data_IF_384992939591
#
_entry.id   IF_384992939591
#
_cell.length_a   1.000
_cell.length_b   1.000
_cell.length_c   1.000
_cell.angle_alpha   90.00
_cell.angle_beta   90.00
_cell.angle_gamma   90.00
#
_symmetry.space_group_name_H-M   'P 1'
#
loop_
_entity.id
_entity.type
_entity.pdbx_description
1 polymer ?
#
# COMPACT_ATOMS: atom_id res chain seq x y z
N UNK A 1 1.50 -4.37 22.24
CA UNK A 1 0.66 -5.93 22.34
C UNK A 1 2.02 -6.75 21.17
N UNK A 2 3.01 -7.16 22.06
CA UNK A 2 4.11 -7.34 21.36
C UNK A 2 3.65 -8.72 20.89
N UNK A 3 2.67 -9.54 19.92
CA UNK A 3 2.36 -10.81 19.20
C UNK A 3 3.54 -10.97 18.82
N UNK A 4 4.20 -12.63 19.45
CA UNK A 4 5.19 -13.01 19.19
C UNK A 4 5.51 -13.21 18.01
N UNK A 5 6.44 -12.63 16.66
CA UNK A 5 6.47 -12.83 15.21
C UNK A 5 6.67 -14.18 14.71
N UNK A 6 5.88 -14.59 14.07
CA UNK A 6 5.96 -16.14 13.54
C UNK A 6 7.01 -16.54 11.99
N UNK A 7 7.98 -16.31 13.13
CA UNK A 7 9.09 -16.58 11.79
C UNK A 7 9.36 -17.87 11.11
N UNK A 8 8.83 -18.87 10.98
CA UNK A 8 8.14 -19.86 10.33
C UNK A 8 7.46 -19.45 9.56
N UNK A 9 6.33 -18.34 9.61
CA UNK A 9 5.46 -17.80 8.11
C UNK A 9 5.89 -16.93 7.38
N UNK A 10 7.47 -16.42 8.21
CA UNK A 10 8.03 -15.56 7.58
C UNK A 10 9.18 -16.19 6.13
N UNK A 11 9.32 -16.88 7.16
CA UNK A 11 10.41 -18.08 5.91
C UNK A 11 9.38 -18.69 5.09
N UNK A 12 8.59 -19.04 5.46
CA UNK A 12 7.60 -20.05 4.42
C UNK A 12 7.13 -19.42 3.51
N UNK A 13 6.87 -17.97 3.57
CA UNK A 13 5.96 -17.74 2.87
C UNK A 13 7.09 -16.73 1.67
N UNK A 14 7.87 -15.79 2.41
CA UNK A 14 8.86 -15.27 1.80
C UNK A 14 10.24 -15.53 1.24
N UNK A 15 11.06 -16.22 2.69
CA UNK A 15 12.60 -17.03 2.20
C UNK A 15 12.35 -17.69 1.32
N UNK A 16 11.37 -18.55 1.28
CA UNK A 16 11.61 -19.96 0.75
C UNK A 16 11.13 -20.09 -1.04
N UNK A 17 10.33 -19.36 -1.09
CA UNK A 17 10.12 -18.75 -2.67
C UNK A 17 11.02 -18.20 -3.40
N UNK A 18 11.36 -16.94 -3.02
CA UNK A 18 12.60 -16.00 -3.60
C UNK A 18 13.72 -17.25 -3.80
N UNK A 19 14.11 -17.80 -2.62
CA UNK A 19 15.45 -18.65 -2.89
C UNK A 19 15.06 -19.43 -3.74
N UNK A 20 14.18 -20.40 -3.73
CA UNK A 20 13.69 -21.43 -4.98
C UNK A 20 13.74 -20.89 -6.21
N UNK A 21 12.90 -19.84 -6.00
CA UNK A 21 13.07 -18.84 -7.84
C UNK A 21 14.33 -18.79 -8.16
N UNK A 22 15.05 -17.82 -7.68
CA UNK A 22 16.97 -17.55 -7.35
C UNK A 22 17.06 -18.63 -8.40
N UNK A 23 17.49 -19.77 -7.46
CA UNK A 23 17.91 -21.21 -7.73
C UNK A 23 17.01 -21.51 -8.91
N UNK A 24 15.92 -21.52 -9.21
CA UNK A 24 15.55 -22.06 -10.24
C UNK A 24 15.68 -21.49 -11.22
N UNK A 25 15.99 -20.24 -11.59
CA UNK A 25 15.98 -19.27 -12.17
C UNK A 25 17.86 -19.35 -13.08
N UNK A 26 18.51 -19.40 -12.20
CA UNK A 26 20.12 -19.45 -12.12
C UNK A 26 20.14 -20.53 -12.96
N UNK A 27 19.87 -21.83 -12.13
CA UNK A 27 20.11 -23.29 -12.87
C UNK A 27 19.52 -23.97 -13.57
N UNK A 28 19.00 -23.21 -14.30
CA UNK A 28 18.14 -23.94 -15.63
C UNK A 28 19.14 -23.71 -16.70
N UNK A 29 20.08 -22.91 -16.88
CA UNK A 29 21.29 -22.87 -17.57
C UNK A 29 22.01 -24.37 -17.93
N UNK A 30 21.91 -24.95 -16.87
CA UNK A 30 22.99 -26.02 -16.49
C UNK A 30 22.17 -27.28 -16.54
N UNK A 31 20.70 -27.02 -17.35
CA UNK A 31 20.11 -28.32 -18.23
C UNK A 31 20.89 -28.21 -19.58
N UNK A 32 20.54 -29.20 -20.03
CA UNK A 32 20.94 -29.81 -21.77
C UNK A 32 20.01 -30.09 -22.58
N UNK A 33 18.27 -30.25 -21.88
CA UNK A 33 17.17 -30.42 -22.38
C UNK A 33 16.75 -29.27 -22.32
N UNK A 34 16.46 -28.43 -23.30
CA UNK A 34 15.12 -26.88 -23.77
C UNK A 34 14.01 -27.26 -23.08
N UNK A 35 13.39 -27.81 -22.92
CA UNK A 35 12.22 -28.03 -22.32
C UNK A 35 11.98 -28.04 -20.83
N UNK A 36 13.18 -28.63 -20.55
CA UNK A 36 13.58 -28.65 -19.00
C UNK A 36 13.95 -27.04 -18.40
N UNK A 37 14.85 -26.66 -19.27
CA UNK A 37 15.23 -25.36 -19.21
C UNK A 37 14.53 -24.48 -19.17
N UNK A 38 13.16 -24.39 -19.80
CA UNK A 38 12.02 -23.84 -20.39
C UNK A 38 10.93 -23.50 -18.68
N UNK A 39 10.76 -24.76 -18.59
CA UNK A 39 10.01 -25.27 -17.49
C UNK A 39 10.50 -24.29 -16.25
N UNK A 40 11.48 -25.26 -15.83
CA UNK A 40 12.73 -24.14 -14.47
C UNK A 40 12.49 -22.68 -14.47
N UNK A 41 12.78 -21.90 -15.58
CA UNK A 41 12.53 -20.67 -15.46
C UNK A 41 11.39 -20.05 -15.62
N UNK A 42 10.61 -20.77 -16.10
CA UNK A 42 8.93 -20.10 -15.89
C UNK A 42 8.60 -20.34 -14.44
N UNK A 43 8.45 -21.21 -13.55
CA UNK A 43 8.34 -21.71 -12.72
C UNK A 43 9.36 -20.85 -11.73
N UNK A 44 10.69 -20.79 -11.73
CA UNK A 44 11.57 -19.87 -11.01
C UNK A 44 10.81 -18.05 -11.42
N UNK A 45 10.29 -17.95 -12.07
CA UNK A 45 9.93 -16.78 -12.37
C UNK A 45 8.81 -16.58 -11.51
N UNK A 46 7.38 -17.89 -11.48
CA UNK A 46 6.14 -17.19 -11.01
C UNK A 46 6.32 -17.44 -9.22
N UNK A 47 7.60 -18.36 -8.79
CA UNK A 47 7.94 -18.00 -7.50
C UNK A 47 8.19 -16.64 -7.15
N UNK A 48 9.53 -16.16 -7.71
CA UNK A 48 9.65 -14.34 -8.23
C UNK A 48 8.96 -13.54 -7.99
N UNK A 49 7.90 -13.43 -9.04
CA UNK A 49 6.38 -13.10 -9.23
C UNK A 49 5.26 -12.97 -7.70
N UNK A 50 5.61 -14.19 -7.52
CA UNK A 50 4.54 -14.64 -5.97
C UNK A 50 5.33 -13.56 -4.98
N UNK A 51 6.56 -13.92 -4.88
CA UNK A 51 7.39 -12.82 -4.00
C UNK A 51 7.06 -11.87 -4.01
N UNK A 52 7.45 -11.26 -4.83
CA UNK A 52 6.91 -9.85 -4.99
C UNK A 52 5.78 -9.61 -4.56
N UNK A 53 4.75 -10.14 -5.24
CA UNK A 53 2.99 -9.51 -4.84
C UNK A 53 3.09 -9.69 -3.74
N UNK A 54 3.15 -10.92 -2.81
CA UNK A 54 3.28 -10.56 -1.23
C UNK A 54 4.01 -9.54 -0.73
N UNK A 55 5.50 -9.18 -1.12
CA UNK A 55 5.69 -7.90 -0.54
C UNK A 55 4.89 -6.67 -0.97
N UNK A 56 4.55 -6.68 -2.07
CA UNK A 56 4.00 -5.55 -2.55
C UNK A 56 2.81 -4.84 -1.66
N UNK A 57 1.97 -6.19 -1.10
CA UNK A 57 1.17 -6.55 -0.36
C UNK A 57 0.81 -6.65 1.15
N UNK A 58 2.09 -6.77 1.49
CA UNK A 58 2.59 -6.66 3.12
C UNK A 58 3.41 -5.86 3.63
N UNK A 59 4.38 -4.96 2.86
CA UNK A 59 5.39 -4.14 3.41
C UNK A 59 4.96 -2.89 3.30
N UNK A 60 3.36 -2.67 3.18
CA UNK A 60 2.83 -0.76 3.68
C UNK A 60 2.35 -1.28 5.14
N UNK A 61 1.58 -2.43 5.41
CA UNK A 61 1.50 -2.38 6.64
C UNK A 61 2.54 -2.52 7.47
N UNK A 62 4.34 -3.29 7.06
CA UNK A 62 4.60 -3.48 8.00
C UNK A 62 5.84 -1.72 7.87
N UNK A 63 5.52 -0.82 7.16
CA UNK A 63 6.08 0.16 7.00
C UNK A 63 4.87 1.18 8.26
N UNK A 64 3.96 1.18 8.44
CA UNK A 64 3.05 1.51 9.20
C UNK A 64 3.26 1.24 10.81
N UNK A 65 3.44 0.08 10.93
CA UNK A 65 4.18 -0.86 12.04
C UNK A 65 5.43 0.28 12.55
N UNK A 66 6.52 0.14 11.75
CA UNK A 66 7.68 0.52 11.78
C UNK A 66 7.19 2.46 12.03
N UNK A 67 6.54 3.60 11.50
CA UNK A 67 6.15 4.08 12.01
C UNK A 67 5.99 4.70 13.24
N UNK A 68 4.94 3.35 13.78
CA UNK A 68 3.77 3.53 15.10
C UNK A 68 4.94 4.48 16.16
N UNK A 69 5.62 4.09 16.73
CA UNK A 69 6.46 5.26 17.65
C UNK A 69 6.93 6.68 17.26
N UNK A 70 6.57 6.93 15.75
CA UNK A 70 7.05 8.12 15.30
C UNK A 70 5.36 8.68 15.55
N UNK A 71 3.82 8.52 15.55
CA UNK A 71 2.41 8.61 15.20
C UNK A 71 2.49 9.79 16.33
N UNK A 72 2.26 11.14 16.14
CA UNK A 72 1.28 12.14 16.91
C UNK A 72 0.71 12.60 16.30
N UNK A 73 -0.50 12.79 16.98
CA UNK A 73 -1.85 13.74 16.90
C UNK A 73 -1.57 14.52 16.46
N UNK A 74 -1.98 14.79 15.04
CA UNK A 74 -1.71 16.48 14.01
C UNK A 74 -3.26 17.11 13.80
N UNK A 75 -3.29 18.35 13.83
CA UNK A 75 -4.25 18.54 13.56
C UNK A 75 -4.24 19.99 12.32
N UNK A 76 -3.84 19.30 11.24
CA UNK A 76 -3.83 20.03 9.77
C UNK A 76 -4.59 20.71 9.39
N UNK A 77 -4.33 22.06 9.03
CA UNK A 77 -5.85 23.02 8.82
C UNK A 77 -5.58 23.10 7.16
N UNK A 78 -4.77 22.84 6.24
CA UNK A 78 -4.61 23.29 5.10
C UNK A 78 -3.94 21.50 4.41
N UNK A 79 -4.17 21.06 2.95
CA UNK A 79 -3.50 20.37 2.46
C UNK A 79 -2.42 20.20 2.66
N UNK A 80 -1.58 21.37 2.31
CA UNK A 80 0.05 21.05 2.60
C UNK A 80 0.76 20.72 4.08
N UNK A 81 0.05 20.56 5.05
CA UNK A 81 -0.06 20.12 6.65
C UNK A 81 -0.32 18.81 6.81
N UNK A 82 -1.45 18.76 5.55
CA UNK A 82 -1.79 17.33 6.20
C UNK A 82 -0.70 16.30 4.98
N UNK A 83 -0.49 16.74 3.90
CA UNK A 83 0.41 16.12 3.03
C UNK A 83 2.09 15.65 3.78
N UNK A 84 2.11 16.81 4.20
CA UNK A 84 3.80 16.90 5.47
C UNK A 84 3.06 15.20 6.64
N UNK A 85 2.27 15.16 6.95
CA UNK A 85 1.71 14.02 7.96
C UNK A 85 1.46 12.83 7.00
N UNK A 86 1.13 12.80 6.15
CA UNK A 86 0.81 11.24 5.40
C UNK A 86 2.17 10.36 4.77
N UNK A 87 2.13 8.92 4.85
CA UNK A 87 3.28 8.61 3.93
C UNK A 87 2.52 7.32 3.61
N UNK A 88 3.58 7.45 2.08
CA UNK A 88 2.93 6.16 1.12
C UNK A 88 1.47 6.65 0.35
N UNK A 89 1.02 7.94 -0.24
CA UNK A 89 -0.46 7.74 -0.50
C UNK A 89 -0.80 8.36 -2.21
N UNK A 90 -1.78 7.59 -2.83
CA UNK A 90 -2.03 8.66 -3.67
C UNK A 90 -2.97 9.39 -3.63
N UNK A 91 -3.36 10.31 -4.43
CA UNK A 91 -4.41 10.74 -4.16
C UNK A 91 -5.30 11.69 -5.91
N UNK A 92 -6.84 11.76 -5.72
CA UNK A 92 -7.44 11.95 -6.54
C UNK A 92 -8.55 12.96 -6.21
N UNK A 93 -8.83 13.90 -6.93
CA UNK A 93 -10.52 14.64 -6.98
C UNK A 93 -11.59 13.54 -7.32
N UNK A 94 -12.20 13.62 -6.41
CA UNK A 94 -13.47 12.77 -6.47
C UNK A 94 -14.78 13.66 -6.43
N UNK A 95 -15.69 13.46 -6.38
CA UNK A 95 -17.06 13.79 -6.61
C UNK A 95 -17.73 13.15 -5.24
N UNK A 96 -19.02 13.43 -4.41
CA UNK A 96 -19.21 13.54 -2.97
C UNK A 96 -19.82 12.13 -2.96
N UNK A 97 -20.32 11.63 -4.11
CA UNK A 97 -20.81 10.42 -4.36
C UNK A 97 -19.77 9.38 -4.57
N UNK A 98 -18.97 9.84 -4.60
CA UNK A 98 -17.68 8.43 -4.92
C UNK A 98 -16.74 8.09 -3.89
N UNK A 99 -16.95 8.97 -2.97
CA UNK A 99 -17.02 8.52 -1.32
C UNK A 99 -18.15 7.90 -0.76
N UNK A 100 -17.21 7.02 0.15
CA UNK A 100 -18.09 5.83 0.91
C UNK A 100 -18.83 6.71 1.82
N UNK A 101 -17.78 7.77 3.02
CA UNK A 101 -18.37 8.60 4.12
C UNK A 101 -18.93 9.86 4.01
N UNK A 102 -18.34 10.35 3.12
CA UNK A 102 -18.82 11.69 2.60
C UNK A 102 -19.74 11.68 1.00
N UNK A 103 -20.63 10.95 1.20
CA UNK A 103 -21.38 11.19 0.23
C UNK A 103 -22.53 11.91 0.39
N UNK A 104 -22.98 12.18 1.23
CA UNK A 104 -23.81 12.96 1.45
C UNK A 104 -23.24 14.91 1.50
N UNK A 105 -22.22 15.07 1.66
CA UNK A 105 -21.36 16.05 1.83
C UNK A 105 -21.87 17.30 0.17
N UNK A 106 -22.70 18.17 0.75
CA UNK A 106 -22.76 19.17 -0.14
C UNK A 106 -21.55 20.44 -0.41
N UNK A 107 -21.38 19.92 -1.64
CA UNK A 107 -19.87 21.06 -1.95
C UNK A 107 -20.43 22.49 -2.51
N UNK A 108 -19.65 23.22 -1.12
CA UNK A 108 -20.10 24.91 -1.63
C UNK A 108 -19.46 25.25 -2.80
N UNK A 109 -19.14 26.84 -3.21
CA UNK A 109 -18.32 27.43 -4.15
C UNK A 109 -16.73 27.13 -4.06
N UNK A 110 -16.58 27.10 -5.04
CA UNK A 110 -14.76 26.25 -4.82
C UNK A 110 -13.94 25.34 -3.80
N UNK A 111 -15.00 24.89 -3.51
CA UNK A 111 -15.30 23.18 -2.50
C UNK A 111 -14.76 22.19 -3.43
N UNK A 112 -13.49 21.41 -3.29
CA UNK A 112 -13.40 20.19 -3.61
C UNK A 112 -13.24 18.82 -3.13
N UNK A 113 -13.25 18.13 -3.28
CA UNK A 113 -13.16 16.98 -2.43
C UNK A 113 -12.16 15.93 -3.05
N UNK A 114 -11.15 15.85 -2.31
CA UNK A 114 -9.61 15.08 -2.80
C UNK A 114 -10.07 13.70 -1.70
N UNK A 115 -10.18 12.40 -2.11
CA UNK A 115 -9.61 10.97 -1.76
C UNK A 115 -8.14 10.80 -1.75
N UNK A 116 -7.50 10.61 -0.88
CA UNK A 116 -6.37 9.97 -0.06
C UNK A 116 -6.32 8.54 -0.15
N UNK A 117 -5.86 7.47 -0.82
CA UNK A 117 -5.33 6.47 -0.30
C UNK A 117 -3.98 6.06 0.18
N UNK A 118 -3.74 6.09 1.32
CA UNK A 118 -3.22 5.60 1.83
C UNK A 118 -2.59 4.10 2.22
N UNK A 119 -1.32 3.78 2.36
CA UNK A 119 -1.18 2.89 2.11
C UNK A 119 -1.53 1.77 1.04
N UNK A 120 -1.59 2.73 -0.30
CA UNK A 120 -2.36 2.34 -1.17
C UNK A 120 -4.00 1.56 -1.44
N UNK A 121 -4.24 1.77 0.21
CA UNK A 121 -6.04 0.88 0.56
C UNK A 121 -6.78 1.45 1.02
N UNK A 122 -6.34 2.36 2.38
CA UNK A 122 -7.38 2.83 3.42
C UNK A 122 -7.34 4.53 2.67
N UNK A 123 -8.92 4.44 2.32
CA UNK A 123 -9.28 5.74 2.12
C UNK A 123 -9.33 6.67 2.95
N UNK A 124 -9.03 8.24 2.76
CA UNK A 124 -9.02 9.22 3.61
C UNK A 124 -9.60 10.40 2.40
N UNK A 125 -11.10 10.34 2.77
CA UNK A 125 -11.53 11.26 1.65
C UNK A 125 -11.55 13.45 2.87
N UNK A 126 -10.91 14.22 2.06
CA UNK A 126 -10.86 15.43 2.27
C UNK A 126 -11.77 16.84 1.44
N UNK A 127 -12.19 17.43 1.85
CA UNK A 127 -12.71 18.49 1.41
C UNK A 127 -11.95 19.60 1.78
N UNK A 128 -11.45 20.23 0.47
CA UNK A 128 -10.61 21.80 0.46
C UNK A 128 -11.35 23.09 0.43
N UNK A 129 -11.41 23.60 0.79
CA UNK A 129 -11.84 25.48 0.45
C UNK A 129 -10.64 25.97 -0.64
N UNK A 130 -11.28 26.97 -1.04
CA UNK A 130 -10.61 27.58 -2.31
C UNK A 130 -9.21 27.77 -2.02
N UNK A 131 -9.11 27.97 -0.91
CA UNK A 131 -7.41 27.80 -0.21
C UNK A 131 -6.46 26.93 0.22
N UNK A 132 -6.94 25.96 -0.34
CA UNK A 132 -6.28 24.47 -0.09
C UNK A 132 -6.71 24.65 1.52
N UNK A 133 -7.64 24.84 2.26
CA UNK A 133 -7.96 24.87 3.73
C UNK A 133 -8.94 23.37 3.94
N UNK A 134 -8.76 22.85 4.60
CA UNK A 134 -9.59 21.63 5.43
C UNK A 134 -10.77 22.08 6.16
N UNK A 135 -11.76 22.30 5.25
CA UNK A 135 -13.40 22.22 5.65
C UNK A 135 -13.57 20.91 6.62
N UNK A 136 -13.21 19.95 5.96
CA UNK A 136 -13.96 18.50 6.93
C UNK A 136 -12.90 16.94 6.16
N UNK A 137 -12.74 15.98 7.30
CA UNK A 137 -11.97 15.18 6.93
C UNK A 137 -12.78 13.72 6.78
N UNK A 138 -13.43 12.93 6.51
CA UNK A 138 -13.55 11.73 5.98
C UNK A 138 -12.77 10.52 6.40
N UNK A 139 -12.90 9.31 7.04
CA UNK A 139 -12.10 8.26 7.22
C UNK A 139 -13.46 6.94 7.66
N UNK A 140 -12.51 5.66 7.81
CA UNK A 140 -13.21 4.70 7.67
C UNK A 140 -13.11 4.44 10.15
N UNK A 141 -12.20 5.01 10.47
CA UNK A 141 -12.61 5.24 11.72
C UNK A 141 -13.14 6.52 12.38
N UNK A 142 -14.31 6.80 12.32
CA UNK A 142 -14.94 7.62 13.40
C UNK A 142 -14.74 7.41 14.85
#
# INVERSE_FOLDING_TARGET
>A
MSGNINWWLIIIVFVLPLSLGVVAFLTASRFQRKWARIALRTVGSILILGFLAGVAEIAPYFWALHLESKWSAAKPTTQAQLEACLSLYTQRNIQPSQSDWGHSYQLGPGERMTQYRLLYRAPLDVVYGSNDTIVVIYTSYE
#
